data_IF_121703853980
#
_entry.id   IF_121703853980
#
_cell.length_a   1.000
_cell.length_b   1.000
_cell.length_c   1.000
_cell.angle_alpha   90.00
_cell.angle_beta   90.00
_cell.angle_gamma   90.00
#
_symmetry.space_group_name_H-M   'P 1'
#
loop_
_entity.id
_entity.type
_entity.pdbx_description
1 polymer ?
#
# COMPACT_ATOMS: atom_id res chain seq x y z
N UNK A 1 -21.67 72.57 -7.71
CA UNK A 1 -20.25 72.95 -8.75
C UNK A 1 -19.22 72.06 -7.80
N UNK A 2 -18.99 71.57 -7.95
CA UNK A 2 -17.22 70.69 -7.75
C UNK A 2 -16.97 69.52 -8.86
N UNK A 3 -16.23 69.82 -9.73
CA UNK A 3 -15.40 68.83 -11.04
C UNK A 3 -14.64 68.02 -10.06
N UNK A 4 -14.38 66.69 -10.01
CA UNK A 4 -13.06 65.94 -9.12
C UNK A 4 -12.74 65.18 -10.77
N UNK A 5 -11.70 65.44 -11.09
CA UNK A 5 -10.87 64.93 -12.25
C UNK A 5 -10.34 63.31 -11.86
N UNK A 6 -11.08 62.61 -12.48
CA UNK A 6 -10.57 61.25 -12.37
C UNK A 6 -9.54 61.03 -13.46
N UNK A 7 -8.15 60.66 -13.43
CA UNK A 7 -7.46 60.45 -14.49
C UNK A 7 -7.17 59.07 -14.18
N UNK A 8 -7.57 58.38 -15.42
CA UNK A 8 -7.37 57.05 -15.76
C UNK A 8 -6.12 56.31 -15.72
N UNK A 9 -5.94 55.53 -14.71
CA UNK A 9 -4.10 55.07 -15.41
C UNK A 9 -5.07 53.26 -15.77
N UNK A 10 -4.44 53.38 -16.93
CA UNK A 10 -4.73 52.03 -17.44
C UNK A 10 -3.48 51.19 -17.04
N UNK A 11 -3.83 50.56 -16.22
CA UNK A 11 -2.48 50.11 -15.92
C UNK A 11 -2.68 48.20 -16.63
N UNK A 12 -1.97 47.99 -17.72
CA UNK A 12 -1.97 46.67 -18.41
C UNK A 12 -1.55 45.25 -17.05
N UNK A 13 -2.56 45.01 -17.42
CA UNK A 13 -3.35 44.05 -17.04
C UNK A 13 -2.16 42.22 -17.78
N UNK A 14 -0.84 42.28 -17.48
CA UNK A 14 -0.50 41.27 -18.19
C UNK A 14 -0.80 39.58 -17.32
N UNK A 15 -1.57 39.24 -18.46
CA UNK A 15 -2.59 38.04 -18.11
C UNK A 15 -1.65 37.05 -18.37
N UNK A 16 -0.59 36.44 -17.45
CA UNK A 16 0.20 35.69 -17.55
C UNK A 16 -0.78 34.52 -17.84
N UNK A 17 -0.64 33.99 -19.07
CA UNK A 17 -1.97 32.35 -19.51
C UNK A 17 -0.59 31.38 -19.07
N UNK A 18 -0.76 30.85 -18.06
CA UNK A 18 0.06 29.67 -17.55
C UNK A 18 -0.31 28.76 -18.33
N UNK A 19 0.19 28.27 -19.53
CA UNK A 19 0.50 27.17 -20.17
C UNK A 19 0.48 26.00 -19.61
N UNK A 20 -0.93 25.17 -19.05
CA UNK A 20 -0.76 24.07 -18.56
C UNK A 20 -0.50 22.39 -19.04
N UNK A 21 0.75 22.28 -18.85
CA UNK A 21 0.97 21.46 -19.62
C UNK A 21 -0.46 19.73 -18.77
N UNK A 22 -1.23 19.53 -20.10
CA UNK A 22 -1.42 17.96 -19.38
C UNK A 22 -0.85 16.77 -20.10
N UNK A 23 -0.56 16.57 -19.09
CA UNK A 23 0.04 14.67 -19.02
C UNK A 23 -0.62 13.83 -18.55
N UNK A 24 -1.55 12.74 -19.47
CA UNK A 24 -2.06 11.75 -19.05
C UNK A 24 -0.71 10.12 -18.69
N UNK A 25 0.15 10.18 -17.40
CA UNK A 25 0.93 9.44 -17.57
C UNK A 25 0.69 8.10 -17.54
N UNK A 26 1.47 7.38 -18.51
CA UNK A 26 1.60 5.99 -19.44
C UNK A 26 2.55 5.16 -18.13
N UNK A 27 1.68 3.99 -17.42
CA UNK A 27 2.90 3.68 -16.56
C UNK A 27 3.06 2.12 -17.25
N UNK A 28 4.33 1.72 -17.65
CA UNK A 28 4.73 0.68 -18.02
C UNK A 28 5.12 -0.22 -16.89
N UNK A 29 4.54 -1.54 -16.38
CA UNK A 29 4.68 -2.27 -15.94
C UNK A 29 5.65 -3.75 -16.30
N UNK A 30 6.42 -3.63 -17.29
CA UNK A 30 7.45 -3.49 -18.22
C UNK A 30 8.33 -3.29 -18.88
N UNK A 31 9.46 -3.45 -19.26
CA UNK A 31 10.49 -3.22 -20.51
C UNK A 31 10.29 -4.37 -21.22
N UNK A 32 9.94 -3.91 -23.02
CA UNK A 32 10.69 -5.15 -23.71
C UNK A 32 12.38 -5.04 -24.06
N UNK A 33 12.62 -3.87 -23.45
CA UNK A 33 14.21 -3.81 -23.37
C UNK A 33 15.25 -4.58 -22.70
N UNK A 34 14.10 -5.15 -21.49
CA UNK A 34 14.61 -6.27 -20.49
C UNK A 34 14.01 -7.31 -20.57
N UNK A 35 15.03 -8.31 -21.05
CA UNK A 35 14.76 -9.38 -20.82
C UNK A 35 13.53 -10.18 -20.20
N UNK A 36 14.03 -9.88 -19.13
CA UNK A 36 13.21 -10.97 -17.70
C UNK A 36 12.39 -9.81 -17.14
N UNK A 37 11.99 -8.55 -17.49
CA UNK A 37 10.97 -7.40 -16.88
C UNK A 37 9.86 -8.12 -16.76
N UNK A 38 9.40 -8.92 -17.23
CA UNK A 38 8.19 -10.15 -16.98
C UNK A 38 8.51 -11.25 -16.50
N UNK A 39 9.61 -11.55 -15.60
CA UNK A 39 10.40 -12.70 -15.10
C UNK A 39 10.12 -13.80 -15.79
N UNK A 40 10.29 -15.04 -15.10
CA UNK A 40 10.46 -16.42 -16.40
C UNK A 40 9.56 -16.41 -17.10
N UNK A 41 9.26 -16.82 -18.45
CA UNK A 41 8.60 -17.25 -19.50
C UNK A 41 7.59 -16.17 -19.69
N UNK A 42 7.66 -15.00 -18.80
CA UNK A 42 6.58 -13.98 -19.65
C UNK A 42 6.95 -13.24 -20.48
N UNK A 43 6.58 -12.34 -21.32
CA UNK A 43 7.45 -11.91 -22.53
C UNK A 43 6.26 -9.97 -21.76
N UNK A 44 7.38 -8.83 -22.69
CA UNK A 44 6.35 -7.77 -22.10
C UNK A 44 6.07 -7.30 -23.53
N UNK A 45 4.92 -6.95 -23.51
CA UNK A 45 4.04 -6.73 -24.61
C UNK A 45 3.59 -5.11 -24.42
N UNK A 46 3.96 -4.37 -26.18
CA UNK A 46 4.23 -2.49 -25.65
C UNK A 46 2.09 -2.86 -26.13
N UNK A 47 1.85 -1.30 -25.48
CA UNK A 47 0.42 -1.63 -25.24
C UNK A 47 0.29 0.86 -25.11
N UNK A 48 -0.40 0.88 -25.92
CA UNK A 48 -0.83 2.48 -25.82
C UNK A 48 -1.18 3.03 -24.63
N UNK A 49 -1.70 2.22 -23.83
CA UNK A 49 -1.91 2.34 -22.59
C UNK A 49 -0.59 2.06 -21.05
N UNK A 50 0.70 1.70 -21.85
CA UNK A 50 1.60 1.02 -21.08
C UNK A 50 1.77 0.09 -20.87
N UNK A 51 2.78 -0.66 -20.97
CA UNK A 51 3.27 -2.24 -21.18
C UNK A 51 2.94 -2.88 -20.14
N UNK A 52 2.77 -4.18 -20.77
CA UNK A 52 1.65 -5.24 -19.67
C UNK A 52 2.57 -6.49 -20.08
N UNK A 53 2.59 -7.40 -18.98
CA UNK A 53 3.50 -8.79 -19.56
C UNK A 53 2.04 -10.00 -20.01
N UNK A 54 2.68 -10.35 -20.97
CA UNK A 54 2.00 -11.56 -21.12
C UNK A 54 2.76 -12.97 -20.86
N UNK A 55 1.80 -13.61 -19.60
CA UNK A 55 2.17 -14.11 -18.68
C UNK A 55 1.70 -15.59 -19.12
N UNK A 56 2.52 -17.03 -18.36
CA UNK A 56 2.48 -18.12 -18.62
C UNK A 56 1.04 -18.77 -17.72
N UNK A 57 0.71 -19.40 -18.70
CA UNK A 57 -0.62 -20.55 -18.19
C UNK A 57 -0.56 -20.36 -16.63
N UNK A 58 -1.39 -20.12 -15.76
CA UNK A 58 -1.95 -19.82 -14.61
C UNK A 58 -1.61 -18.61 -14.10
N UNK A 59 -0.66 -17.78 -14.66
CA UNK A 59 0.09 -16.70 -13.80
C UNK A 59 -0.60 -15.27 -14.27
N UNK A 60 -0.34 -14.26 -13.75
CA UNK A 60 -0.56 -12.51 -14.11
C UNK A 60 0.16 -11.91 -13.17
N UNK A 61 -0.09 -10.64 -13.35
CA UNK A 61 -0.12 -9.07 -12.68
C UNK A 61 1.85 -9.05 -13.17
N UNK A 62 2.27 -8.47 -12.49
CA UNK A 62 3.85 -7.80 -12.64
C UNK A 62 4.72 -8.68 -12.11
N UNK A 63 5.84 -9.26 -13.25
CA UNK A 63 6.87 -10.53 -13.42
C UNK A 63 6.20 -11.79 -13.74
N UNK A 64 4.65 -11.76 -13.98
CA UNK A 64 4.05 -12.93 -13.76
C UNK A 64 4.20 -13.73 -12.42
N UNK A 65 4.25 -13.23 -11.76
CA UNK A 65 4.47 -13.56 -10.11
C UNK A 65 3.20 -13.85 -9.45
N UNK A 66 1.97 -13.91 -9.42
CA UNK A 66 0.93 -14.14 -8.97
C UNK A 66 -0.01 -14.95 -9.45
N UNK A 67 -0.55 -15.89 -9.26
CA UNK A 67 -1.73 -16.87 -9.83
C UNK A 67 -2.38 -15.86 -10.41
N UNK A 68 -3.07 -16.61 -11.62
CA UNK A 68 -4.24 -15.69 -12.41
C UNK A 68 -5.79 -16.18 -11.67
N UNK A 69 -5.91 -15.12 -11.22
CA UNK A 69 -7.01 -14.85 -10.26
C UNK A 69 -7.99 -13.14 -10.54
N UNK A 70 -9.24 -12.98 -9.98
CA UNK A 70 -9.80 -12.04 -9.73
C UNK A 70 -9.36 -11.05 -8.74
N UNK A 71 -9.44 -10.00 -8.47
CA UNK A 71 -8.82 -9.24 -7.51
C UNK A 71 -10.30 -8.94 -6.25
N UNK A 72 -11.06 -8.03 -7.13
CA UNK A 72 -12.12 -8.11 -6.46
C UNK A 72 -13.42 -9.22 -6.53
N UNK A 73 -14.36 -8.96 -5.72
CA UNK A 73 -15.55 -9.81 -5.50
C UNK A 73 -16.60 -9.39 -6.72
N UNK A 74 -16.22 -8.40 -7.04
CA UNK A 74 -16.92 -7.76 -8.20
C UNK A 74 -16.67 -7.49 -9.92
N UNK A 75 -15.48 -8.27 -9.48
CA UNK A 75 -15.29 -8.41 -11.33
C UNK A 75 -16.42 -9.26 -11.70
N UNK A 76 -16.98 -10.66 -11.59
CA UNK A 76 -18.30 -11.25 -12.20
C UNK A 76 -18.96 -10.15 -12.58
N UNK A 77 -19.53 -9.36 -11.92
CA UNK A 77 -20.47 -8.22 -11.93
C UNK A 77 -20.14 -7.09 -13.17
N UNK A 78 -19.06 -6.77 -12.88
CA UNK A 78 -18.11 -6.00 -13.68
C UNK A 78 -17.74 -6.57 -15.34
N UNK A 79 -17.78 -7.90 -15.36
CA UNK A 79 -17.37 -8.34 -16.78
C UNK A 79 -18.98 -8.53 -17.26
N UNK A 80 -20.21 -8.54 -16.44
CA UNK A 80 -21.85 -8.47 -17.33
C UNK A 80 -22.06 -7.04 -17.60
N UNK A 81 -21.50 -6.10 -17.11
CA UNK A 81 -21.88 -4.68 -17.56
C UNK A 81 -20.89 -4.00 -18.51
N UNK A 82 -20.16 -5.30 -19.07
CA UNK A 82 -18.57 -4.87 -19.82
C UNK A 82 -17.92 -4.37 -19.96
N UNK A 83 -17.33 -3.98 -18.84
CA UNK A 83 -16.69 -2.93 -18.60
C UNK A 83 -14.95 -3.46 -18.57
N UNK A 84 -14.65 -4.85 -18.78
CA UNK A 84 -13.67 -5.26 -19.41
C UNK A 84 -13.25 -4.53 -20.95
N UNK A 85 -14.20 -4.50 -21.76
CA UNK A 85 -14.26 -3.52 -22.95
C UNK A 85 -14.37 -1.95 -23.21
N UNK A 86 -15.44 -1.83 -22.86
CA UNK A 86 -15.79 -0.40 -23.02
C UNK A 86 -14.86 0.65 -22.84
N UNK A 87 -14.56 0.23 -21.06
CA UNK A 87 -13.39 1.70 -19.86
C UNK A 87 -11.89 0.93 -20.59
N UNK A 88 -11.47 0.04 -21.22
CA UNK A 88 -9.94 -0.32 -21.90
C UNK A 88 -9.68 0.67 -22.11
N UNK A 89 -9.65 1.41 -22.87
CA UNK A 89 -9.24 2.67 -23.89
C UNK A 89 -9.35 3.65 -22.62
N UNK A 90 -10.21 4.47 -21.80
CA UNK A 90 -10.05 5.24 -20.68
C UNK A 90 -8.95 4.64 -19.66
N UNK A 91 -9.08 3.24 -19.01
CA UNK A 91 -8.47 3.03 -17.65
C UNK A 91 -8.48 1.42 -17.90
N UNK A 92 -6.92 0.96 -17.51
CA UNK A 92 -6.50 -0.63 -17.32
C UNK A 92 -7.18 -1.25 -16.24
N UNK A 93 -7.75 -0.35 -15.14
CA UNK A 93 -7.80 -0.71 -13.89
C UNK A 93 -8.90 -2.40 -14.11
N UNK A 94 -9.73 -2.32 -14.93
CA UNK A 94 -10.69 -4.10 -15.19
C UNK A 94 -9.85 -5.05 -15.40
N UNK A 95 -8.94 -4.47 -16.03
CA UNK A 95 -8.19 -5.21 -17.02
C UNK A 95 -7.15 -5.85 -16.14
N UNK A 96 -6.24 -5.19 -15.18
CA UNK A 96 -5.47 -5.34 -14.24
C UNK A 96 -5.62 -6.44 -12.83
N UNK A 97 -7.00 -5.77 -12.56
CA UNK A 97 -7.78 -6.05 -11.38
C UNK A 97 -9.18 -7.53 -11.82
N UNK A 98 -8.92 -7.61 -13.15
CA UNK A 98 -10.19 -8.92 -12.78
C UNK A 98 -9.64 -9.49 -14.36
N UNK A 99 -8.01 -9.85 -14.11
CA UNK A 99 -7.99 -10.06 -15.57
C UNK A 99 -8.33 -12.15 -15.76
N UNK A 100 -8.85 -12.42 -14.78
CA UNK A 100 -9.75 -13.72 -15.43
C UNK A 100 -10.86 -13.63 -15.91
N UNK A 101 -11.71 -12.75 -14.91
CA UNK A 101 -13.31 -12.76 -15.72
C UNK A 101 -13.11 -11.41 -16.95
N UNK A 102 -11.65 -10.97 -17.08
CA UNK A 102 -11.90 -10.28 -18.83
C UNK A 102 -10.66 -11.07 -19.69
N UNK A 103 -10.36 -11.92 -19.19
CA UNK A 103 -9.86 -13.39 -19.88
C UNK A 103 -8.61 -12.95 -20.48
N UNK A 104 -7.57 -11.83 -19.63
CA UNK A 104 -6.62 -11.98 -19.72
C UNK A 104 -5.48 -12.67 -19.33
N UNK A 105 -6.15 -13.73 -18.63
CA UNK A 105 -4.95 -15.22 -18.30
C UNK A 105 -6.43 -16.20 -17.70
N UNK A 106 -5.52 -17.31 -18.31
CA UNK A 106 -6.50 -18.39 -17.40
C UNK A 106 -5.77 -19.14 -15.86
N UNK A 107 -6.98 -19.66 -15.14
CA UNK A 107 -6.51 -20.20 -13.99
C UNK A 107 -6.08 -21.48 -14.14
N UNK A 108 -4.72 -21.64 -13.26
CA UNK A 108 -4.46 -23.32 -13.14
C UNK A 108 -5.20 -24.46 -12.22
N UNK A 109 -6.30 -23.79 -11.75
CA UNK A 109 -6.82 -24.54 -10.49
C UNK A 109 -6.47 -24.18 -9.05
N UNK A 110 -5.14 -23.07 -8.48
CA UNK A 110 -4.96 -22.88 -7.86
C UNK A 110 -5.22 -20.83 -7.62
N UNK A 111 -5.05 -20.51 -6.09
CA UNK A 111 -5.07 -19.38 -6.40
C UNK A 111 -4.72 -18.30 -4.88
N UNK A 112 -4.28 -17.40 -4.88
CA UNK A 112 -4.39 -16.84 -3.44
C UNK A 112 -5.96 -16.91 -2.41
N UNK A 113 -5.85 -17.24 -1.21
CA UNK A 113 -6.94 -16.97 -0.11
C UNK A 113 -7.35 -15.49 -0.12
N UNK A 114 -6.60 -14.69 -0.63
CA UNK A 114 -7.11 -13.19 -1.10
C UNK A 114 -5.58 -12.64 -2.05
N UNK A 115 -6.17 -11.97 -2.95
CA UNK A 115 -5.09 -11.01 -3.81
C UNK A 115 -4.92 -10.23 -3.34
N UNK A 116 -3.49 -9.81 -3.45
CA UNK A 116 -3.23 -8.38 -3.42
C UNK A 116 -3.58 -7.15 -4.45
N UNK A 117 -4.03 -6.31 -4.82
CA UNK A 117 -4.24 -5.43 -5.61
C UNK A 117 -3.54 -4.93 -6.43
N UNK A 118 -2.73 -4.77 -7.37
CA UNK A 118 -2.25 -3.87 -8.71
C UNK A 118 -1.17 -2.85 -7.78
N UNK A 119 -2.45 -1.98 -7.18
CA UNK A 119 -2.23 -0.56 -6.24
C UNK A 119 -1.55 -0.67 -5.18
N UNK A 120 -1.37 -1.91 -4.66
CA UNK A 120 -0.27 -2.08 -3.19
C UNK A 120 0.90 -2.78 -3.73
N UNK A 121 1.50 -2.86 -5.11
CA UNK A 121 2.60 -4.34 -5.37
C UNK A 121 3.55 -3.46 -4.74
N UNK A 122 3.37 -2.43 -4.37
CA UNK A 122 4.73 -1.19 -3.70
C UNK A 122 5.14 -1.26 -2.42
N UNK A 123 4.10 -2.36 -1.83
CA UNK A 123 4.35 -2.66 -0.71
C UNK A 123 4.09 -3.93 -0.50
N UNK A 124 4.21 -5.03 -1.43
CA UNK A 124 3.78 -6.23 -1.39
C UNK A 124 5.29 -7.11 -0.47
N UNK A 125 6.34 -7.08 -0.33
CA UNK A 125 7.36 -7.20 0.21
C UNK A 125 7.10 -7.01 1.62
N UNK A 126 6.18 -5.70 2.08
CA UNK A 126 6.08 -5.65 3.59
C UNK A 126 5.05 -6.38 4.07
N UNK A 127 4.26 -7.24 3.11
CA UNK A 127 2.97 -7.59 3.57
C UNK A 127 3.61 -9.41 3.93
N UNK A 128 2.82 -9.89 5.21
CA UNK A 128 3.55 -11.17 5.89
C UNK A 128 3.55 -11.49 6.89
N UNK A 129 3.78 -11.91 7.59
CA UNK A 129 3.49 -12.22 9.50
C UNK A 129 4.93 -12.32 9.34
N UNK A 130 5.38 -11.34 10.72
CA UNK A 130 6.74 -11.06 11.04
C UNK A 130 6.69 -11.50 12.53
N UNK A 131 8.10 -12.14 12.94
CA UNK A 131 8.29 -12.56 14.68
C UNK A 131 9.47 -11.56 14.73
N UNK A 132 9.69 -11.29 16.21
CA UNK A 132 10.91 -11.24 16.65
C UNK A 132 10.65 -10.91 18.24
N UNK A 133 12.01 -11.24 18.85
CA UNK A 133 12.54 -11.41 20.09
C UNK A 133 13.51 -10.79 20.28
N UNK A 134 13.28 -9.66 21.55
CA UNK A 134 14.17 -9.02 21.77
C UNK A 134 14.64 -9.03 23.57
N UNK A 135 15.73 -8.55 23.93
CA UNK A 135 15.87 -8.56 25.07
C UNK A 135 15.78 -7.24 26.13
N UNK A 136 16.01 -6.57 24.89
CA UNK A 136 15.99 -4.68 25.86
C UNK A 136 13.95 -4.61 25.22
N UNK A 137 13.12 -3.75 26.51
CA UNK A 137 12.34 -3.29 26.88
C UNK A 137 11.51 -2.11 25.68
N UNK A 138 12.80 -1.47 24.88
CA UNK A 138 12.31 -0.61 23.94
C UNK A 138 11.48 -1.13 23.24
N UNK A 139 10.21 -0.39 22.90
CA UNK A 139 9.25 -0.85 22.17
C UNK A 139 8.74 0.38 21.48
N UNK A 140 7.60 0.43 20.33
CA UNK A 140 6.67 1.39 19.61
C UNK A 140 5.23 0.67 19.51
N UNK A 141 4.24 1.72 20.16
CA UNK A 141 4.36 2.96 20.70
C UNK A 141 4.94 2.90 21.77
N UNK A 142 4.77 2.17 22.78
CA UNK A 142 5.43 1.92 24.26
C UNK A 142 6.24 1.13 24.48
N UNK A 143 7.07 1.08 25.47
CA UNK A 143 7.89 0.27 26.15
C UNK A 143 7.02 -0.71 26.76
N UNK A 144 7.94 -2.05 26.77
CA UNK A 144 7.00 -3.60 27.53
C UNK A 144 8.16 -3.40 28.85
N UNK A 145 7.49 -4.00 29.31
CA UNK A 145 8.05 -4.20 30.97
C UNK A 145 9.02 -4.90 31.37
N UNK A 146 9.17 -5.40 30.51
CA UNK A 146 10.45 -6.13 30.26
C UNK A 146 11.30 -6.86 28.81
N UNK A 147 12.00 -8.13 28.03
CA UNK A 147 11.87 -8.35 27.63
C UNK A 147 10.80 -8.98 26.70
N UNK A 148 10.86 -9.25 25.68
CA UNK A 148 9.37 -9.34 24.98
C UNK A 148 9.55 -10.18 23.35
N UNK A 149 8.62 -10.52 23.47
CA UNK A 149 8.81 -11.26 21.65
C UNK A 149 7.10 -10.48 21.26
N UNK A 150 7.54 -10.41 20.17
CA UNK A 150 6.39 -9.48 18.99
C UNK A 150 6.16 -10.08 17.94
N UNK A 151 4.90 -10.12 17.51
CA UNK A 151 4.00 -10.56 16.11
C UNK A 151 3.80 -9.49 15.92
N UNK A 152 3.80 -9.04 14.03
CA UNK A 152 3.74 -8.04 13.60
C UNK A 152 2.92 -8.32 12.06
N UNK A 153 1.90 -8.76 11.94
CA UNK A 153 0.74 -9.18 11.07
C UNK A 153 0.41 -8.40 10.11
N UNK A 154 1.03 -8.20 8.64
CA UNK A 154 0.45 -7.27 7.55
C UNK A 154 -0.21 -7.97 6.75
N UNK A 155 -1.60 -8.26 6.72
CA UNK A 155 -2.63 -9.17 6.29
C UNK A 155 -3.43 -8.41 5.28
N UNK A 156 -3.20 -9.15 3.94
CA UNK A 156 -4.47 -8.24 2.84
C UNK A 156 -5.64 -8.26 3.33
N UNK A 157 -6.34 -7.24 2.77
CA UNK A 157 -7.62 -6.85 3.49
C UNK A 157 -9.01 -7.46 1.67
N UNK A 158 -9.93 -7.66 2.66
CA UNK A 158 -11.09 -8.14 1.32
C UNK A 158 -11.73 -6.58 1.08
N UNK A 159 -11.66 -6.53 -0.99
CA UNK A 159 -11.57 -4.98 -1.03
C UNK A 159 -13.39 -5.53 -1.53
N UNK A 160 -14.53 -4.95 -0.99
CA UNK A 160 -16.06 -5.13 -1.60
C UNK A 160 -15.73 -4.24 -2.60
N UNK A 161 -15.33 -2.72 -2.60
CA UNK A 161 -15.78 -1.58 -4.07
C UNK A 161 -14.56 -0.81 -4.05
N UNK A 162 -15.42 0.10 -4.66
CA UNK A 162 -14.28 1.49 -5.30
C UNK A 162 -13.78 2.34 -3.82
N UNK A 163 -12.48 2.09 -3.39
CA UNK A 163 -11.47 2.75 -3.16
C UNK A 163 -10.43 2.32 -3.04
N UNK A 164 -9.31 2.84 -2.49
CA UNK A 164 -8.30 2.38 -1.88
C UNK A 164 -8.05 1.58 -1.16
N UNK A 165 -7.60 -0.02 -1.88
CA UNK A 165 -7.89 -1.11 -0.33
C UNK A 165 -6.73 -0.81 0.25
N UNK A 166 -7.14 -0.91 1.90
CA UNK A 166 -6.45 -1.33 2.36
C UNK A 166 -5.33 -2.27 3.09
N UNK A 167 -4.64 -2.34 3.58
CA UNK A 167 -4.25 -3.53 4.53
C UNK A 167 -4.43 -3.93 5.82
N UNK A 168 -4.56 -4.82 6.50
CA UNK A 168 -4.98 -4.87 7.94
C UNK A 168 -3.39 -4.98 8.36
N UNK A 169 -3.18 -4.14 9.42
CA UNK A 169 -2.07 -4.36 10.51
C UNK A 169 -2.85 -4.57 11.65
N UNK A 170 -1.79 -5.93 12.56
CA UNK A 170 -2.55 -6.41 13.51
C UNK A 170 -0.88 -6.42 14.15
N UNK A 171 -0.79 -6.02 15.63
CA UNK A 171 0.51 -6.18 16.35
C UNK A 171 0.37 -6.83 17.60
N UNK A 172 1.00 -7.52 17.87
CA UNK A 172 1.04 -8.12 19.61
C UNK A 172 2.30 -8.57 20.46
N UNK A 173 2.63 -7.82 21.25
CA UNK A 173 3.94 -7.99 21.77
C UNK A 173 3.58 -8.44 23.27
N UNK A 174 4.30 -9.40 23.81
CA UNK A 174 4.14 -10.34 25.49
C UNK A 174 5.78 -10.47 25.49
N UNK A 175 5.59 -10.22 26.79
CA UNK A 175 6.85 -10.21 27.79
C UNK A 175 7.11 -11.67 27.63
N UNK A 176 7.95 -11.91 28.07
CA UNK A 176 8.74 -13.48 28.16
C UNK A 176 8.57 -14.15 29.06
N UNK A 177 8.04 -13.22 29.94
CA UNK A 177 6.99 -14.04 31.39
C UNK A 177 5.94 -13.45 31.48
N UNK A 178 5.40 -12.89 29.92
CA UNK A 178 3.83 -13.23 29.71
C UNK A 178 2.78 -12.25 30.75
N UNK A 179 3.53 -11.34 32.02
CA UNK A 179 2.69 -10.21 32.58
C UNK A 179 2.52 -8.85 32.47
N UNK A 180 2.65 -9.13 30.63
CA UNK A 180 2.85 -7.34 30.29
C UNK A 180 2.81 -7.93 28.68
N UNK A 181 1.30 -7.80 27.65
CA UNK A 181 0.49 -7.76 26.43
C UNK A 181 -0.02 -6.55 25.79
N UNK A 182 0.93 -6.14 24.85
CA UNK A 182 0.54 -5.01 24.20
C UNK A 182 -0.21 -5.71 22.62
N UNK A 183 -1.17 -4.85 22.40
CA UNK A 183 -1.90 -5.53 21.08
C UNK A 183 -2.64 -4.40 20.22
N UNK A 184 -2.11 -3.98 19.37
CA UNK A 184 -2.49 -2.97 18.22
C UNK A 184 -3.40 -3.34 16.55
N UNK A 185 -4.52 -2.60 16.31
CA UNK A 185 -4.98 -3.36 15.34
C UNK A 185 -5.24 -2.22 14.41
N UNK A 186 -5.41 -1.62 13.33
CA UNK A 186 -4.89 -1.10 11.99
C UNK A 186 -5.16 -1.04 10.77
N UNK A 187 -4.78 -0.11 10.22
CA UNK A 187 -4.77 -0.53 8.36
C UNK A 187 -3.44 0.08 8.20
N UNK A 188 -2.88 0.21 7.29
CA UNK A 188 -2.40 0.37 5.83
C UNK A 188 -2.77 1.08 4.62
N UNK A 189 -2.66 2.36 4.06
CA UNK A 189 -3.17 2.46 3.19
C UNK A 189 -1.80 2.65 2.49
N UNK A 190 -1.53 2.78 0.96
CA UNK A 190 -0.38 2.93 0.33
C UNK A 190 -1.16 3.53 -1.39
N UNK A 191 -0.14 5.03 -1.48
CA UNK A 191 -0.02 5.68 -2.78
C UNK A 191 0.62 5.91 -3.55
N UNK A 192 0.45 5.04 -4.36
CA UNK A 192 2.12 5.25 -5.51
C UNK A 192 1.56 6.90 -6.02
N UNK A 193 2.78 7.23 -6.40
CA UNK A 193 2.99 8.29 -7.38
C UNK A 193 2.83 7.95 -8.72
N UNK A 194 3.51 7.26 -9.26
CA UNK A 194 2.89 7.08 -10.56
C UNK A 194 1.54 5.96 -10.24
N UNK A 195 0.08 6.90 -10.57
CA UNK A 195 -1.31 5.91 -9.84
C UNK A 195 -2.00 5.94 -11.54
N UNK A 196 -1.82 4.99 -12.09
CA UNK A 196 -3.37 5.53 -13.09
C UNK A 196 -4.84 5.10 -12.70
N UNK A 197 -5.16 6.44 -12.27
CA UNK A 197 -6.58 6.90 -12.24
C UNK A 197 -6.97 6.98 -13.31
N UNK A 198 -6.67 7.10 -14.77
CA UNK A 198 -7.81 7.31 -15.90
C UNK A 198 -8.20 8.90 -16.15
N UNK A 199 -7.41 9.41 -15.04
CA UNK A 199 -7.71 10.90 -15.26
C UNK A 199 -5.83 11.84 -15.33
N UNK A 200 -6.23 13.17 -15.80
CA UNK A 200 -4.99 13.73 -15.97
C UNK A 200 -4.76 14.45 -15.23
N UNK A 201 -3.70 14.39 -14.50
CA UNK A 201 -2.90 15.59 -13.41
C UNK A 201 -2.11 16.34 -13.73
N UNK A 202 -2.80 17.75 -13.85
CA UNK A 202 -2.26 18.78 -14.05
C UNK A 202 -1.07 19.41 -13.32
N UNK A 203 -0.09 19.42 -13.53
CA UNK A 203 1.45 20.06 -13.36
C UNK A 203 1.65 19.11 -12.47
N UNK A 204 1.67 17.69 -12.61
CA UNK A 204 2.28 16.71 -11.94
C UNK A 204 3.88 16.55 -11.97
N UNK A 205 4.79 16.86 -11.16
CA UNK A 205 6.27 16.48 -11.39
C UNK A 205 6.49 14.88 -12.06
N UNK A 206 7.21 14.90 -12.69
CA UNK A 206 8.15 13.59 -13.48
C UNK A 206 8.46 13.04 -12.16
N UNK A 207 9.08 13.24 -11.46
CA UNK A 207 9.44 11.83 -9.87
C UNK A 207 8.53 12.57 -8.92
N UNK A 208 8.75 11.19 -8.22
CA UNK A 208 7.95 11.63 -6.59
C UNK A 208 8.52 10.35 -5.71
N UNK A 209 7.39 10.44 -4.17
CA UNK A 209 7.60 9.41 -3.68
C UNK A 209 6.10 8.36 -3.76
N UNK A 210 6.24 7.29 -3.25
CA UNK A 210 4.76 7.03 -3.29
C UNK A 210 4.62 6.86 -1.91
N UNK A 211 3.25 7.61 -1.34
CA UNK A 211 2.86 7.86 -0.16
C UNK A 211 2.71 6.17 0.59
N UNK A 212 2.52 6.36 2.01
CA UNK A 212 1.81 5.39 3.15
C UNK A 212 1.47 5.95 4.40
N UNK A 213 0.43 5.75 4.52
CA UNK A 213 0.02 5.91 6.06
C UNK A 213 -1.00 4.43 6.76
N UNK A 214 -0.24 5.23 7.88
CA UNK A 214 -0.82 3.49 9.09
C UNK A 214 -1.29 4.26 9.75
N UNK A 215 -2.76 3.61 10.59
CA UNK A 215 -3.47 4.13 11.38
C UNK A 215 -3.42 2.77 12.42
N UNK A 216 -3.16 2.98 13.40
CA UNK A 216 -3.33 2.07 14.74
C UNK A 216 -4.21 2.70 16.26
N UNK A 217 -4.69 1.78 16.58
CA UNK A 217 -5.36 1.69 18.18
C UNK A 217 -4.71 0.46 18.84
N UNK A 218 -4.34 0.98 19.76
CA UNK A 218 -3.71 -0.29 21.00
C UNK A 218 -5.11 -0.48 22.30
N UNK A 219 -4.57 -1.65 22.74
CA UNK A 219 -5.14 -1.95 23.44
C UNK A 219 -5.14 -0.86 24.98
N UNK A 220 -4.10 -0.26 25.11
CA UNK A 220 -3.76 0.63 26.30
C UNK A 220 -4.45 1.81 25.93
N UNK A 221 -5.23 2.27 25.05
CA UNK A 221 -5.98 2.96 24.61
C UNK A 221 -5.07 4.47 24.07
N UNK A 222 -4.61 4.26 23.08
CA UNK A 222 -3.33 5.09 22.37
C UNK A 222 -4.47 4.60 20.77
N UNK A 223 -4.17 6.23 20.37
CA UNK A 223 -4.92 5.91 18.82
C UNK A 223 -3.29 6.78 18.30
N UNK A 224 -2.84 6.36 17.09
CA UNK A 224 -1.41 7.32 16.27
C UNK A 224 -2.05 7.17 15.02
N UNK A 225 -2.05 7.79 14.06
CA UNK A 225 -1.99 7.82 12.65
C UNK A 225 -0.01 8.68 12.40
N UNK A 226 0.50 7.30 11.76
CA UNK A 226 1.71 7.75 10.69
C UNK A 226 1.57 8.06 9.83
N UNK A 227 2.25 8.69 9.17
CA UNK A 227 2.50 9.06 7.18
C UNK A 227 3.95 9.00 7.04
N UNK A 228 4.28 9.04 5.81
CA UNK A 228 5.49 9.06 5.52
C UNK A 228 5.39 8.34 3.73
N UNK A 229 6.44 7.95 3.47
CA UNK A 229 6.69 7.44 1.79
C UNK A 229 7.47 6.26 1.36
N UNK A 230 6.83 5.29 0.72
CA UNK A 230 7.77 3.97 0.37
C UNK A 230 8.51 3.97 -1.31
N UNK A 231 10.16 3.81 -0.26
CA UNK A 231 11.24 4.13 -1.40
C UNK A 231 11.73 2.37 -1.83
N UNK A 232 11.16 1.75 -2.96
CA UNK A 232 11.86 0.84 -2.88
C UNK A 232 11.16 -0.15 -1.75
N UNK A 233 11.94 -1.33 -1.36
CA UNK A 233 11.90 -1.86 -0.33
C UNK A 233 12.39 -1.20 1.37
N UNK A 234 11.75 0.35 1.35
CA UNK A 234 11.67 1.12 2.59
C UNK A 234 10.13 1.82 3.02
N UNK A 235 10.14 1.56 4.04
CA UNK A 235 8.64 2.65 4.40
C UNK A 235 9.06 3.58 5.69
N UNK A 236 9.35 4.62 5.12
CA UNK A 236 9.25 5.83 6.01
C UNK A 236 7.88 6.51 6.98
N UNK A 237 7.89 6.69 7.80
CA UNK A 237 7.20 6.87 8.54
C UNK A 237 7.22 8.10 9.63
N UNK A 238 6.01 9.01 10.18
CA UNK A 238 6.31 9.98 10.99
C UNK A 238 4.92 10.00 11.75
N UNK A 239 4.80 9.96 13.17
CA UNK A 239 3.56 10.50 13.99
C UNK A 239 3.17 11.73 13.37
N UNK A 240 1.78 11.64 12.70
CA UNK A 240 1.05 12.55 12.30
C UNK A 240 -0.14 13.40 13.38
N UNK A 241 -0.98 12.01 14.31
CA UNK A 241 -1.71 12.24 14.96
C UNK A 241 -1.23 11.15 16.31
N UNK A 242 -1.82 11.57 17.26
CA UNK A 242 -1.73 10.61 18.25
C UNK A 242 -3.28 11.14 19.42
N UNK A 243 -3.57 10.27 20.40
CA UNK A 243 -4.56 10.17 20.87
C UNK A 243 -4.58 9.53 21.88
N UNK A 244 -4.49 9.78 23.32
CA UNK A 244 -4.39 8.45 23.95
C UNK A 244 -5.72 8.69 25.19
N UNK A 245 -5.94 8.04 26.06
CA UNK A 245 -6.80 7.85 27.24
C UNK A 245 -6.59 8.65 28.11
N UNK A 246 -6.85 9.22 28.57
CA UNK A 246 -6.51 10.15 30.11
C UNK A 246 -5.97 9.04 31.11
N UNK A 247 -5.00 9.43 32.20
CA UNK A 247 -4.69 8.67 32.87
C UNK A 247 -4.30 7.63 32.57
N UNK A 248 -3.59 7.16 31.19
CA UNK A 248 -2.85 5.69 30.97
C UNK A 248 -1.95 6.07 30.18
N UNK A 249 -1.53 6.69 29.64
CA UNK A 249 -0.71 7.05 29.49
C UNK A 249 0.55 8.22 29.79
N UNK A 250 1.84 7.17 30.16
CA UNK A 250 2.48 7.73 31.34
C UNK A 250 3.79 8.46 30.47
N UNK A 251 4.41 8.67 29.18
CA UNK A 251 5.42 9.15 28.53
C UNK A 251 4.80 9.35 26.95
N UNK A 252 4.61 10.38 27.20
CA UNK A 252 3.93 11.48 25.94
C UNK A 252 4.45 11.22 24.79
N UNK A 253 4.70 10.23 24.05
CA UNK A 253 5.26 10.87 22.37
C UNK A 253 5.22 11.96 22.05
N UNK A 254 5.89 12.81 21.90
CA UNK A 254 6.23 14.02 21.38
C UNK A 254 6.05 14.16 19.71
N UNK A 255 7.34 13.10 19.05
CA UNK A 255 7.21 13.21 17.87
C UNK A 255 8.08 11.77 17.48
N UNK A 256 7.70 10.99 16.80
CA UNK A 256 8.52 9.55 16.35
C UNK A 256 8.94 9.33 14.52
N UNK A 257 9.94 8.81 14.36
CA UNK A 257 9.95 8.82 13.23
C UNK A 257 10.33 6.66 13.22
N UNK A 258 9.73 6.25 12.56
CA UNK A 258 9.47 4.84 12.14
C UNK A 258 10.04 4.53 10.32
N UNK A 259 11.18 3.32 10.49
CA UNK A 259 12.17 2.79 8.93
C UNK A 259 11.22 1.29 9.02
N UNK A 260 10.71 0.90 8.23
CA UNK A 260 10.85 -0.30 7.80
C UNK A 260 12.00 -1.03 6.68
N UNK A 261 12.87 -1.59 7.08
CA UNK A 261 13.62 -1.64 5.95
C UNK A 261 13.77 -3.50 5.40
N UNK A 262 13.26 -3.91 4.26
CA UNK A 262 13.60 -5.13 3.99
C UNK A 262 15.21 -5.63 3.94
N UNK A 263 15.50 -6.25 4.36
CA UNK A 263 17.29 -6.91 4.35
C UNK A 263 17.74 -7.57 3.19
N UNK A 264 16.22 -8.78 3.44
CA UNK A 264 16.49 -9.71 2.06
C UNK A 264 14.50 -10.86 2.54
N UNK A 265 14.24 -11.10 1.76
CA UNK A 265 13.53 -11.96 1.82
C UNK A 265 12.19 -12.16 2.55
N UNK A 266 13.39 -12.80 4.25
CA UNK A 266 13.09 -13.51 5.42
C UNK A 266 13.16 -12.38 6.65
N UNK A 267 13.78 -11.27 6.16
CA UNK A 267 14.48 -10.51 7.56
C UNK A 267 13.97 -8.39 7.15
N UNK A 268 13.60 -8.40 8.23
CA UNK A 268 12.82 -7.06 8.14
C UNK A 268 13.35 -5.92 9.24
N UNK A 269 14.00 -4.92 9.08
CA UNK A 269 14.43 -4.22 10.26
C UNK A 269 13.73 -3.07 10.65
N UNK A 270 13.28 -2.38 11.64
CA UNK A 270 12.52 -1.99 12.14
C UNK A 270 13.54 -0.77 12.95
N UNK A 271 13.97 0.23 12.71
CA UNK A 271 14.22 1.18 13.44
C UNK A 271 13.07 2.49 13.52
N UNK A 272 13.43 2.99 14.69
CA UNK A 272 12.61 4.08 15.99
C UNK A 272 13.37 4.98 15.95
N UNK A 273 13.04 6.10 16.06
CA UNK A 273 13.51 7.34 17.02
C UNK A 273 12.30 7.84 17.09
N UNK A 274 12.32 8.36 18.76
CA UNK A 274 10.91 8.82 19.33
C UNK A 274 11.85 10.11 20.26
N UNK A 275 10.98 11.21 20.76
CA UNK A 275 11.25 12.32 21.52
C UNK A 275 9.68 11.82 22.34
N UNK A 276 10.04 11.84 23.88
CA UNK A 276 8.96 11.70 24.54
C UNK A 276 8.84 13.36 25.26
N UNK A 277 7.65 13.65 25.92
CA UNK A 277 6.99 14.72 27.02
C UNK A 277 8.03 15.35 27.11
N UNK A 278 9.41 15.06 27.78
CA UNK A 278 10.26 15.76 28.66
C UNK A 278 11.50 16.12 27.31
N UNK A 279 11.46 15.83 26.53
CA UNK A 279 12.59 16.21 25.49
C UNK A 279 13.87 14.89 24.68
N UNK A 280 13.48 13.74 26.34
CA UNK A 280 14.35 12.82 25.90
C UNK A 280 14.05 12.56 24.25
N UNK A 281 15.20 11.97 23.51
CA UNK A 281 14.95 11.12 22.45
C UNK A 281 15.77 9.52 22.88
N UNK A 282 14.88 8.67 22.45
CA UNK A 282 15.23 7.42 22.36
C UNK A 282 15.57 6.91 21.33
N UNK A 283 16.45 5.79 20.96
CA UNK A 283 16.57 5.28 19.26
C UNK A 283 16.76 3.75 19.68
N UNK A 284 16.16 3.05 19.45
CA UNK A 284 16.06 1.51 18.92
C UNK A 284 16.28 0.91 17.37
N UNK A 285 16.39 -0.46 17.42
CA UNK A 285 16.74 -1.14 15.69
C UNK A 285 16.08 -2.59 16.42
N UNK A 286 15.36 -3.17 15.76
CA UNK A 286 14.38 -4.33 16.32
C UNK A 286 14.41 -5.32 14.78
N UNK A 287 14.87 -6.24 14.50
CA UNK A 287 14.64 -7.51 13.66
C UNK A 287 13.61 -8.15 13.83
N UNK A 288 13.12 -8.17 12.77
CA UNK A 288 11.72 -9.51 12.29
C UNK A 288 12.46 -10.30 11.24
N UNK A 289 12.13 -11.64 11.90
CA UNK A 289 11.84 -13.13 10.39
C UNK A 289 10.07 -13.08 10.09
N UNK A 290 10.59 -12.75 8.66
CA UNK A 290 9.17 -13.21 8.22
C UNK A 290 9.04 -15.12 8.45
N UNK A 291 7.87 -15.33 9.22
CA UNK A 291 7.36 -16.48 9.41
C UNK A 291 6.16 -17.08 8.32
N UNK A 292 5.57 -16.22 7.86
CA UNK A 292 4.43 -16.24 6.88
C UNK A 292 4.62 -15.57 5.82
N UNK A 293 4.22 -16.30 4.36
CA UNK A 293 4.23 -15.09 3.45
C UNK A 293 2.61 -15.67 2.43
N UNK A 294 2.12 -14.38 2.97
CA UNK A 294 0.45 -14.39 2.20
C UNK A 294 0.46 -14.63 0.63
N UNK A 295 1.43 -14.24 0.07
CA UNK A 295 2.03 -14.75 -1.73
C UNK A 295 2.14 -15.98 -1.95
N UNK A 296 2.64 -16.62 -0.89
CA UNK A 296 2.56 -18.01 -0.91
C UNK A 296 2.06 -18.60 -0.72
N UNK A 297 0.57 -18.61 -0.06
CA UNK A 297 -0.08 -19.30 0.55
C UNK A 297 -1.27 -19.49 -0.81
N UNK A 298 -1.03 -20.84 -1.49
CA UNK A 298 -1.92 -21.14 -2.17
C UNK A 298 -2.71 -22.45 -2.41
N UNK A 299 -4.45 -21.75 -2.67
CA UNK A 299 -5.12 -22.41 -1.90
C UNK A 299 -5.83 -23.02 -3.32
N UNK A 300 -7.13 -24.06 -3.50
CA UNK A 300 -7.74 -24.73 -4.58
C UNK A 300 -8.71 -23.61 -5.08
N UNK A 301 -8.80 -23.66 -6.22
CA UNK A 301 -9.89 -22.58 -6.74
C UNK A 301 -11.37 -23.22 -6.35
N UNK A 302 -12.15 -22.23 -6.07
CA UNK A 302 -13.31 -22.76 -5.56
C UNK A 302 -14.31 -22.88 -7.00
N UNK A 303 -14.75 -24.04 -6.94
CA UNK A 303 -15.86 -24.57 -8.15
C UNK A 303 -17.26 -23.96 -7.80
N UNK A 304 -17.28 -23.25 -8.95
CA UNK A 304 -18.47 -21.97 -9.02
C UNK A 304 -19.46 -23.25 -8.89
N UNK A 305 -20.16 -23.24 -7.62
CA UNK A 305 -21.64 -23.91 -7.92
C UNK A 305 -22.37 -23.32 -8.94
N UNK A 306 -23.05 -24.22 -9.61
CA UNK A 306 -23.85 -23.71 -10.74
C UNK A 306 -24.95 -23.67 -9.77
N UNK A 307 -25.60 -22.44 -9.76
CA UNK A 307 -26.91 -22.04 -9.60
C UNK A 307 -27.82 -22.73 -10.40
N UNK A 308 -28.31 -24.08 -9.23
CA UNK A 308 -29.73 -24.68 -10.56
C UNK A 308 -30.62 -23.37 -10.45
N UNK A 309 -31.20 -23.78 -11.91
CA UNK A 309 -31.88 -22.70 -12.66
C UNK A 309 -33.29 -23.62 -12.00
N UNK A 310 -34.10 -22.50 -11.16
CA UNK A 310 -35.58 -22.93 -10.50
C UNK A 310 -36.43 -22.36 -11.61
#
# INVERSE_FOLDING_TARGET
>A
MTRINLVLFLSSLAVCTYSQTMTKTIIDFCSPSEPNSCGPGGKCMELSLGNRCECPFGLMGRRCQRPCQDVYKSCARWKSEERCHWTRPISPFFADNCALSCGQCKNNGKQLALALPPILDNIEWFVGRWESKTSAHHRFPEPMSGPYKEILDVQISEVPSFDRPPVNISVRAETLDGTDVHVEFGFLTSKPFHEDTGFVELNKPDEGDDLVSIELVTNTGLMLIEEGTVRGTQIRLETKYKKGMAGVFRDEIVKSKRMFNLINANSLEERVVMVDGRGVTTKWLKRYKKVFNYMTDLIPTPVEKKRKSL
#
